data_IF_465990931147
#
_entry.id   IF_465990931147
#
_cell.length_a   1.000
_cell.length_b   1.000
_cell.length_c   1.000
_cell.angle_alpha   90.00
_cell.angle_beta   90.00
_cell.angle_gamma   90.00
#
_symmetry.space_group_name_H-M   'P 1'
#
loop_
_entity.id
_entity.type
_entity.pdbx_description
1 polymer ?
#
# COMPACT_ATOMS: atom_id res chain seq x y z
N UNK A 1 29.96 -13.80 -3.58
CA UNK A 1 28.57 -14.32 -2.72
C UNK A 1 27.95 -15.79 -2.49
N UNK A 2 27.72 -15.94 -1.43
CA UNK A 2 27.50 -17.48 -0.99
C UNK A 2 26.32 -17.59 -2.31
N UNK A 3 26.70 -19.04 -2.58
CA UNK A 3 25.59 -19.95 -3.76
C UNK A 3 23.94 -19.33 -3.11
N UNK A 4 23.66 -19.75 -1.87
CA UNK A 4 22.44 -19.67 -1.78
C UNK A 4 21.77 -18.31 -1.99
N UNK A 5 22.49 -17.31 -2.28
CA UNK A 5 22.43 -15.82 -2.20
C UNK A 5 21.64 -15.83 -3.80
N UNK A 6 22.51 -16.07 -4.79
CA UNK A 6 22.29 -16.05 -6.43
C UNK A 6 21.33 -16.99 -6.58
N UNK A 7 20.85 -18.11 -5.55
CA UNK A 7 19.73 -19.31 -5.84
C UNK A 7 18.40 -17.85 -5.70
N UNK A 8 18.38 -17.30 -4.15
CA UNK A 8 17.51 -16.50 -3.89
C UNK A 8 17.08 -15.18 -4.95
N UNK A 9 18.31 -14.42 -5.67
CA UNK A 9 18.42 -13.28 -6.27
C UNK A 9 17.45 -14.21 -7.95
N UNK A 10 17.98 -15.16 -8.34
CA UNK A 10 17.28 -15.72 -9.80
C UNK A 10 15.89 -15.84 -9.60
N UNK A 11 15.64 -16.74 -8.43
CA UNK A 11 13.81 -16.61 -8.18
C UNK A 11 13.02 -15.44 -8.19
N UNK A 12 13.45 -14.15 -7.67
CA UNK A 12 13.29 -13.04 -7.81
C UNK A 12 13.15 -12.14 -9.10
N UNK A 13 14.11 -12.33 -9.51
CA UNK A 13 14.00 -12.27 -11.23
C UNK A 13 13.17 -12.95 -12.10
N UNK A 14 13.44 -14.01 -12.10
CA UNK A 14 12.54 -14.51 -12.49
C UNK A 14 10.60 -14.93 -12.53
N UNK A 15 10.46 -14.23 -10.61
CA UNK A 15 9.10 -13.92 -10.52
C UNK A 15 8.84 -12.02 -11.38
N UNK A 16 9.76 -11.55 -11.39
CA UNK A 16 9.76 -10.30 -11.87
C UNK A 16 9.60 -10.28 -13.47
N UNK A 17 9.70 -11.14 -14.19
CA UNK A 17 9.83 -11.81 -15.46
C UNK A 17 8.40 -12.11 -15.70
N UNK A 18 8.12 -12.76 -14.82
CA UNK A 18 6.65 -13.13 -14.87
C UNK A 18 5.59 -12.59 -14.40
N UNK A 19 5.85 -11.68 -14.00
CA UNK A 19 5.07 -10.30 -13.49
C UNK A 19 5.18 -9.63 -14.96
N UNK A 20 5.91 -9.65 -16.23
CA UNK A 20 5.85 -8.56 -17.10
C UNK A 20 5.66 -9.15 -18.15
N UNK A 21 5.48 -10.60 -18.60
CA UNK A 21 5.16 -11.30 -19.42
C UNK A 21 3.43 -11.80 -19.42
N UNK A 22 2.76 -11.32 -18.68
CA UNK A 22 1.45 -11.90 -18.11
C UNK A 22 0.34 -10.51 -18.63
N UNK A 23 1.33 -8.89 -19.05
CA UNK A 23 0.91 -8.13 -19.71
C UNK A 23 0.52 -8.08 -21.28
N UNK A 24 0.60 -9.12 -21.57
CA UNK A 24 0.07 -8.64 -23.34
C UNK A 24 -1.54 -9.37 -23.83
N UNK A 25 -2.11 -9.42 -22.76
CA UNK A 25 -3.52 -9.24 -23.30
C UNK A 25 -4.38 -7.83 -22.93
N UNK A 26 -5.43 -7.96 -24.29
CA UNK A 26 -5.84 -6.60 -24.28
C UNK A 26 -7.42 -6.08 -23.70
N UNK A 27 -7.66 -5.11 -23.19
CA UNK A 27 -9.07 -4.27 -23.13
C UNK A 27 -9.62 -4.64 -22.28
N UNK A 28 -10.79 -4.04 -22.19
CA UNK A 28 -10.76 -2.55 -21.05
C UNK A 28 -12.04 -2.39 -19.73
N UNK A 29 -11.77 -1.71 -18.99
CA UNK A 29 -12.38 -1.24 -18.25
C UNK A 29 -12.91 0.35 -17.36
N UNK A 30 -12.40 1.70 -18.08
CA UNK A 30 -12.44 3.12 -17.32
C UNK A 30 -13.64 3.74 -17.23
N UNK A 31 -14.84 2.90 -17.45
CA UNK A 31 -16.46 3.25 -17.33
C UNK A 31 -16.88 3.47 -15.58
N UNK A 32 -16.08 2.75 -14.85
CA UNK A 32 -16.50 2.72 -13.33
C UNK A 32 -15.91 3.68 -12.85
N UNK A 33 -14.72 3.75 -13.06
CA UNK A 33 -13.74 5.22 -12.77
C UNK A 33 -14.22 6.23 -12.54
N UNK A 34 -14.74 6.46 -14.45
CA UNK A 34 -15.12 8.12 -14.49
C UNK A 34 -16.90 8.71 -13.61
N UNK A 35 -16.97 7.37 -13.71
CA UNK A 35 -18.56 7.18 -13.28
C UNK A 35 -18.90 7.54 -11.49
N UNK A 36 -17.63 7.24 -10.98
CA UNK A 36 -17.18 7.16 -9.34
C UNK A 36 -16.52 8.23 -9.35
N UNK A 37 -15.86 9.16 -10.16
CA UNK A 37 -15.06 10.50 -9.99
C UNK A 37 -16.30 11.72 -10.15
N UNK A 38 -16.86 11.25 -11.15
CA UNK A 38 -18.00 11.94 -11.36
C UNK A 38 -19.54 12.40 -10.12
N UNK A 39 -19.63 10.91 -10.13
CA UNK A 39 -20.33 10.61 -8.41
C UNK A 39 -19.92 11.61 -7.33
N UNK A 40 -18.80 11.05 -6.82
CA UNK A 40 -18.12 11.64 -5.79
C UNK A 40 -17.93 13.13 -5.76
N UNK A 41 -17.64 14.11 -6.77
CA UNK A 41 -17.73 15.12 -7.02
C UNK A 41 -19.01 15.95 -6.74
N UNK A 42 -20.21 15.55 -7.38
CA UNK A 42 -21.54 15.54 -7.72
C UNK A 42 -22.11 15.70 -6.16
N UNK A 43 -21.45 14.46 -5.26
CA UNK A 43 -21.78 13.94 -4.36
C UNK A 43 -21.54 14.55 -3.28
N UNK A 44 -20.31 13.95 -3.10
CA UNK A 44 -19.27 14.76 -1.89
C UNK A 44 -19.02 16.31 -1.74
N UNK A 45 -18.31 16.62 -3.25
CA UNK A 45 -17.87 17.97 -3.45
C UNK A 45 -19.12 18.83 -3.58
N UNK A 46 -20.40 18.44 -4.14
CA UNK A 46 -20.79 19.44 -4.59
C UNK A 46 -22.57 19.70 -3.44
N UNK A 47 -22.97 18.41 -2.65
CA UNK A 47 -23.76 18.26 -1.43
C UNK A 47 -25.26 18.23 -2.58
N UNK A 48 -25.03 17.60 -3.67
CA UNK A 48 -25.91 17.80 -3.97
C UNK A 48 -26.95 17.01 -4.06
N UNK A 49 -28.19 16.59 -2.35
CA UNK A 49 -29.04 16.09 -2.17
C UNK A 49 -30.07 15.87 -3.29
N UNK A 50 -30.71 16.81 -4.24
CA UNK A 50 -31.43 16.29 -5.12
C UNK A 50 -31.43 15.39 -6.10
N UNK A 51 -30.10 15.65 -6.37
CA UNK A 51 -29.33 14.60 -7.65
C UNK A 51 -29.15 12.70 -6.76
N UNK A 52 -29.19 12.69 -5.15
CA UNK A 52 -29.30 11.74 -5.02
C UNK A 52 -30.93 11.02 -5.13
N UNK A 53 -31.63 11.80 -4.68
CA UNK A 53 -33.39 11.73 -4.77
C UNK A 53 -33.49 11.46 -5.37
N UNK A 54 -33.25 11.99 -6.78
CA UNK A 54 -33.43 11.89 -7.72
C UNK A 54 -33.11 10.52 -8.54
N UNK A 55 -31.72 9.99 -8.18
CA UNK A 55 -31.33 8.73 -8.43
C UNK A 55 -31.64 7.58 -7.79
N UNK A 56 -31.88 7.69 -6.44
CA UNK A 56 -32.86 6.95 -6.24
C UNK A 56 -33.83 6.51 -6.27
N UNK A 57 -34.93 7.87 -6.34
CA UNK A 57 -36.33 7.63 -7.09
C UNK A 57 -36.63 6.49 -8.54
N UNK A 58 -35.58 7.23 -9.69
CA UNK A 58 -35.44 6.34 -10.48
C UNK A 58 -35.25 4.93 -10.83
N UNK A 59 -34.51 4.70 -9.71
CA UNK A 59 -34.21 3.40 -9.41
C UNK A 59 -35.17 2.34 -8.81
N UNK A 60 -36.25 2.74 -8.20
CA UNK A 60 -37.56 2.18 -7.86
C UNK A 60 -38.40 1.97 -8.43
N UNK A 61 -38.32 3.25 -9.44
CA UNK A 61 -39.36 2.95 -11.07
C UNK A 61 -38.95 2.43 -12.42
N UNK A 62 -38.07 2.33 -11.88
CA UNK A 62 -37.48 0.93 -13.38
C UNK A 62 -38.45 -0.64 -12.93
N UNK A 63 -38.41 -0.69 -14.54
CA UNK A 63 -39.16 -2.20 -14.69
C UNK A 63 -37.73 -3.67 -14.17
N UNK A 64 -37.90 -4.13 -13.93
CA UNK A 64 -37.29 -5.87 -13.29
C UNK A 64 -37.62 -6.58 -13.78
N UNK A 65 -38.68 -6.38 -15.04
CA UNK A 65 -39.46 -7.88 -15.56
C UNK A 65 -37.96 -8.17 -16.55
N UNK A 66 -37.49 -7.53 -17.52
CA UNK A 66 -36.60 -7.61 -18.16
C UNK A 66 -34.98 -8.25 -17.56
N UNK A 67 -34.79 -8.06 -16.25
CA UNK A 67 -33.47 -7.83 -15.71
C UNK A 67 -32.79 -9.01 -15.64
N UNK A 68 -31.45 -8.38 -15.71
CA UNK A 68 -30.76 -9.92 -16.15
C UNK A 68 -29.64 -10.47 -14.47
N UNK A 69 -29.88 -11.25 -14.67
CA UNK A 69 -29.32 -11.93 -13.34
C UNK A 69 -27.54 -12.38 -13.84
N UNK A 70 -27.08 -11.88 -12.72
CA UNK A 70 -25.35 -11.46 -12.48
C UNK A 70 -24.82 -11.87 -11.44
N UNK A 71 -24.33 -12.85 -11.37
CA UNK A 71 -23.16 -13.08 -10.73
C UNK A 71 -22.07 -11.49 -10.25
N UNK A 72 -21.98 -11.30 -9.18
CA UNK A 72 -20.90 -10.38 -9.33
C UNK A 72 -20.21 -10.07 -7.85
N UNK A 73 -18.62 -10.84 -8.16
CA UNK A 73 -17.63 -10.35 -7.08
C UNK A 73 -16.74 -8.62 -6.84
N UNK A 74 -17.44 -7.97 -5.85
CA UNK A 74 -16.61 -7.27 -5.77
C UNK A 74 -17.20 -6.59 -4.39
N UNK A 75 -17.03 -4.93 -4.40
CA UNK A 75 -17.49 -4.20 -3.02
C UNK A 75 -18.72 -3.79 -2.94
N UNK A 76 -19.58 -3.82 -1.89
CA UNK A 76 -21.06 -2.71 -1.55
C UNK A 76 -20.00 -0.91 -1.22
N UNK A 77 -20.38 -0.09 -1.63
CA UNK A 77 -19.82 1.16 -1.56
C UNK A 77 -21.53 2.34 -1.16
N UNK A 78 -21.03 3.20 -0.32
CA UNK A 78 -21.96 4.03 0.64
C UNK A 78 -21.52 5.49 0.02
N UNK A 79 -22.04 6.50 -0.56
CA UNK A 79 -22.38 7.55 -0.46
C UNK A 79 -23.22 8.41 0.18
N UNK A 80 -23.02 8.84 1.47
CA UNK A 80 -23.63 9.75 2.22
C UNK A 80 -23.50 11.31 1.90
N UNK A 81 -24.16 12.11 1.20
CA UNK A 81 -25.08 12.91 1.73
C UNK A 81 -25.20 13.74 3.00
N UNK A 82 -24.55 14.60 3.73
CA UNK A 82 -25.21 15.05 5.30
C UNK A 82 -25.14 17.03 4.57
N UNK A 83 -26.56 17.41 4.21
CA UNK A 83 -27.14 18.50 4.39
C UNK A 83 -27.25 19.37 5.27
N UNK A 84 -27.03 20.13 5.91
CA UNK A 84 -27.67 21.11 6.94
C UNK A 84 -28.71 21.32 6.86
N UNK A 85 -29.78 21.58 6.20
CA UNK A 85 -31.04 21.91 5.59
C UNK A 85 -31.90 20.79 5.18
N UNK A 86 -31.62 19.58 4.85
CA UNK A 86 -32.35 18.77 4.18
C UNK A 86 -31.77 16.85 4.10
N UNK A 87 -32.03 16.63 5.65
CA UNK A 87 -32.02 15.01 5.22
C UNK A 87 -30.68 14.00 5.02
N UNK A 88 -30.70 12.88 5.43
CA UNK A 88 -29.13 11.96 4.98
C UNK A 88 -29.58 11.53 3.43
N UNK A 89 -29.32 12.08 2.41
CA UNK A 89 -29.16 11.57 1.30
C UNK A 89 -28.48 10.32 1.16
N UNK A 90 -28.93 8.60 0.88
CA UNK A 90 -27.62 7.79 0.66
C UNK A 90 -27.78 7.24 -0.13
N UNK A 91 -26.79 7.34 -1.26
CA UNK A 91 -26.46 6.15 -1.99
C UNK A 91 -26.11 5.10 -2.32
N UNK A 92 -26.37 4.03 -2.79
CA UNK A 92 -25.52 2.90 -2.30
C UNK A 92 -25.17 2.21 -3.71
N UNK A 93 -24.05 1.76 -3.75
CA UNK A 93 -22.96 1.54 -5.33
C UNK A 93 -22.66 0.33 -4.90
N UNK A 94 -22.76 -0.53 -5.95
CA UNK A 94 -21.97 -2.32 -6.42
C UNK A 94 -21.15 -1.78 -6.84
N UNK A 95 -19.91 -2.05 -6.74
CA UNK A 95 -18.74 -2.69 -7.71
C UNK A 95 -18.22 -3.93 -8.01
N UNK A 96 -18.36 -4.22 -9.31
CA UNK A 96 -17.51 -5.29 -9.78
C UNK A 96 -15.63 -5.47 -9.72
N UNK A 97 -15.06 -6.11 -9.32
CA UNK A 97 -13.91 -6.52 -9.31
C UNK A 97 -12.99 -5.88 -10.86
N UNK A 98 -13.84 -6.12 -11.63
CA UNK A 98 -13.32 -5.91 -13.13
C UNK A 98 -13.77 -4.49 -13.56
N UNK A 99 -14.67 -3.75 -12.18
CA UNK A 99 -14.55 -2.18 -12.39
C UNK A 99 -16.02 -1.34 -13.02
N UNK A 100 -16.75 -2.79 -13.22
CA UNK A 100 -18.16 -2.23 -13.33
C UNK A 100 -18.54 -1.99 -12.33
N UNK A 101 -19.56 -0.85 -12.66
CA UNK A 101 -20.08 -0.26 -11.37
C UNK A 101 -21.88 -0.23 -11.80
N UNK A 102 -22.79 -0.34 -10.16
CA UNK A 102 -23.83 -0.50 -10.38
C UNK A 102 -24.56 0.56 -8.98
N UNK A 103 -25.61 1.63 -9.96
CA UNK A 103 -26.27 1.95 -8.68
C UNK A 103 -27.54 0.72 -7.66
N UNK A 104 -27.08 0.54 -6.67
CA UNK A 104 -28.47 -0.21 -6.14
C UNK A 104 -29.79 0.33 -5.64
N UNK A 105 -30.81 -0.28 -6.47
CA UNK A 105 -32.04 -0.10 -5.96
C UNK A 105 -32.45 -0.11 -4.31
N UNK A 106 -32.98 0.60 -3.38
CA UNK A 106 -33.57 0.36 -2.63
C UNK A 106 -34.62 0.96 -2.65
N UNK A 107 -36.07 0.10 -1.74
CA UNK A 107 -36.39 -1.22 -0.96
C UNK A 107 -36.93 -2.49 -2.10
N UNK A 108 -35.91 -3.15 -1.52
CA UNK A 108 -35.94 -4.66 -1.80
C UNK A 108 -37.14 -4.86 -1.28
N UNK A 109 -38.64 -5.42 -1.48
CA UNK A 109 -39.46 -5.58 -0.37
C UNK A 109 -39.34 -7.21 0.11
N UNK A 110 -38.83 -7.15 1.38
CA UNK A 110 -38.35 -8.14 1.88
C UNK A 110 -36.75 -8.27 1.87
N UNK A 111 -36.25 -7.17 1.82
CA UNK A 111 -34.34 -6.98 1.91
C UNK A 111 -33.78 -6.23 3.38
N UNK A 112 -32.23 -6.47 3.31
CA UNK A 112 -31.85 -6.28 4.48
C UNK A 112 -32.01 -5.07 5.02
N UNK A 113 -32.27 -4.79 6.24
CA UNK A 113 -31.96 -3.50 6.66
C UNK A 113 -31.09 -2.72 6.69
N UNK A 114 -31.17 -1.38 6.32
CA UNK A 114 -29.78 -0.30 5.97
C UNK A 114 -28.58 -0.66 6.83
N UNK A 115 -28.74 -1.00 7.67
CA UNK A 115 -27.87 -1.48 8.77
C UNK A 115 -26.83 -2.17 8.40
N UNK A 116 -27.49 -3.55 7.99
CA UNK A 116 -26.62 -4.46 7.54
C UNK A 116 -26.14 -4.45 6.33
N UNK A 117 -26.66 -3.44 4.99
CA UNK A 117 -25.81 -2.85 4.42
C UNK A 117 -24.20 -2.03 4.83
N UNK A 118 -24.60 -1.65 5.86
CA UNK A 118 -23.02 -0.56 6.32
C UNK A 118 -22.43 -1.67 6.38
N UNK A 119 -22.87 -3.02 7.28
CA UNK A 119 -21.49 -3.83 7.17
C UNK A 119 -20.66 -4.90 6.05
N UNK A 120 -22.00 -4.72 5.57
CA UNK A 120 -21.23 -5.26 3.86
C UNK A 120 -20.52 -4.33 3.07
N UNK A 121 -20.69 -3.05 3.62
CA UNK A 121 -19.61 -2.24 2.73
C UNK A 121 -18.34 -2.53 3.04
N UNK A 122 -18.03 -3.03 3.88
CA UNK A 122 -16.48 -3.28 5.21
C UNK A 122 -15.90 -4.47 4.13
N UNK A 123 -16.56 -5.34 3.43
CA UNK A 123 -15.64 -6.35 2.81
C UNK A 123 -16.16 -6.73 1.51
N UNK A 124 -15.37 -6.83 0.56
CA UNK A 124 -15.32 -7.56 -0.57
C UNK A 124 -16.42 -8.71 -0.94
N UNK A 125 -17.07 -9.61 -1.36
CA UNK A 125 -18.34 -10.28 -1.55
C UNK A 125 -18.53 -10.46 -2.72
N UNK A 126 -19.31 -11.69 -2.87
CA UNK A 126 -20.31 -12.19 -3.92
C UNK A 126 -21.58 -12.01 -3.87
N UNK A 127 -22.17 -11.23 -4.84
CA UNK A 127 -23.29 -10.73 -4.59
C UNK A 127 -24.34 -11.40 -5.92
N UNK A 128 -25.51 -12.00 -5.94
CA UNK A 128 -26.14 -12.67 -7.06
C UNK A 128 -27.32 -10.60 -6.90
N UNK A 129 -27.04 -10.84 -8.38
CA UNK A 129 -27.82 -9.22 -8.71
C UNK A 129 -28.73 -9.53 -9.73
N UNK A 130 -29.81 -8.89 -9.85
CA UNK A 130 -30.72 -8.29 -11.12
C UNK A 130 -30.19 -7.23 -11.21
N UNK A 131 -29.69 -6.93 -12.88
CA UNK A 131 -29.30 -5.61 -13.22
C UNK A 131 -30.32 -5.03 -14.82
N UNK A 132 -30.28 -4.07 -14.80
CA UNK A 132 -31.32 -3.08 -15.17
C UNK A 132 -30.41 -1.75 -16.08
N UNK A 133 -30.66 -1.25 -17.17
CA UNK A 133 -30.38 -0.07 -17.32
C UNK A 133 -31.26 1.30 -17.48
N UNK A 134 -30.61 2.18 -16.82
CA UNK A 134 -31.72 3.53 -16.85
C UNK A 134 -31.11 5.02 -16.94
N UNK A 135 -31.53 6.29 -17.46
CA UNK A 135 -31.25 7.41 -17.63
C UNK A 135 -31.80 8.20 -16.68
N UNK A 136 -31.09 8.77 -16.35
CA UNK A 136 -31.04 10.42 -15.40
C UNK A 136 -30.10 11.25 -15.88
N UNK A 137 -30.62 12.41 -15.90
CA UNK A 137 -30.67 13.70 -16.23
C UNK A 137 -29.63 13.52 -17.18
N UNK A 138 -29.72 12.93 -18.39
CA UNK A 138 -29.17 12.68 -19.97
C UNK A 138 -27.67 11.65 -20.02
N UNK A 139 -27.33 10.90 -18.99
CA UNK A 139 -27.09 10.14 -18.64
C UNK A 139 -27.02 8.55 -18.65
N UNK A 140 -26.73 7.16 -18.77
CA UNK A 140 -27.20 6.04 -18.78
C UNK A 140 -26.57 5.38 -17.25
N UNK A 141 -27.20 5.04 -16.61
CA UNK A 141 -26.63 4.30 -15.41
C UNK A 141 -27.30 2.67 -15.53
N UNK A 142 -25.81 2.01 -14.87
CA UNK A 142 -26.04 0.48 -14.65
C UNK A 142 -27.09 0.67 -12.87
N UNK A 143 -28.24 0.15 -12.75
CA UNK A 143 -29.14 -0.04 -11.82
C UNK A 143 -28.57 -1.67 -11.18
N UNK A 144 -28.72 -1.90 -9.70
CA UNK A 144 -28.53 -3.27 -9.88
C UNK A 144 -29.71 -3.67 -7.87
N UNK A 145 -30.20 -4.73 -8.32
CA UNK A 145 -31.10 -5.13 -7.41
C UNK A 145 -30.49 -6.58 -6.72
N UNK A 146 -30.16 -6.46 -5.36
CA UNK A 146 -29.58 -7.33 -4.88
C UNK A 146 -30.64 -8.42 -4.47
N UNK A 147 -30.62 -9.49 -5.35
CA UNK A 147 -31.25 -10.87 -5.31
C UNK A 147 -31.24 -11.76 -4.25
N UNK A 148 -30.09 -12.17 -3.39
CA UNK A 148 -29.63 -13.39 -2.76
C UNK A 148 -28.68 -12.93 -2.01
N UNK A 149 -28.65 -13.65 -0.71
CA UNK A 149 -27.65 -13.24 0.45
C UNK A 149 -26.50 -13.08 -0.09
N UNK A 150 -25.34 -11.73 0.00
CA UNK A 150 -23.97 -11.65 -0.24
C UNK A 150 -23.48 -13.03 0.55
N UNK A 151 -22.81 -13.74 -0.63
CA UNK A 151 -21.44 -14.48 -0.02
C UNK A 151 -20.42 -14.04 0.48
N UNK A 152 -19.81 -14.46 1.90
CA UNK A 152 -18.16 -14.18 2.32
C UNK A 152 -17.44 -14.94 1.10
N UNK A 153 -16.68 -14.28 0.51
CA UNK A 153 -15.33 -14.73 -0.64
C UNK A 153 -14.36 -15.69 0.47
N UNK A 154 -14.54 -16.71 0.97
CA UNK A 154 -13.49 -17.69 1.80
C UNK A 154 -12.12 -17.27 1.23
N UNK A 155 -11.23 -17.01 -0.10
CA UNK A 155 -10.22 -17.17 -0.07
C UNK A 155 -9.56 -15.38 0.26
N UNK A 156 -10.84 -14.14 -0.03
CA UNK A 156 -9.90 -13.06 0.54
C UNK A 156 -9.95 -13.38 1.87
N UNK A 157 -10.97 -14.02 2.82
CA UNK A 157 -10.56 -13.84 4.03
C UNK A 157 -9.42 -14.66 4.30
N UNK A 158 -8.87 -16.11 4.02
CA UNK A 158 -7.80 -16.44 4.46
C UNK A 158 -6.97 -15.70 3.69
N UNK A 159 -6.62 -14.93 2.75
CA UNK A 159 -5.46 -14.38 2.72
C UNK A 159 -5.65 -13.04 3.67
N UNK A 160 -6.43 -12.54 3.95
CA UNK A 160 -6.37 -11.25 4.78
C UNK A 160 -5.73 -11.47 6.10
N UNK A 161 -6.21 -12.85 6.49
CA UNK A 161 -5.90 -13.46 7.78
C UNK A 161 -4.29 -13.80 7.71
N UNK A 162 -3.90 -14.47 6.50
CA UNK A 162 -2.33 -14.80 5.81
C UNK A 162 -1.73 -13.14 6.48
N UNK A 163 -2.06 -12.07 5.56
CA UNK A 163 -1.08 -11.01 5.80
C UNK A 163 -0.72 -10.74 7.41
N UNK A 164 -2.06 -10.43 8.17
CA UNK A 164 -2.27 -9.77 9.10
C UNK A 164 -0.72 -10.71 10.13
N UNK A 165 -1.14 -12.33 10.21
CA UNK A 165 -0.46 -13.03 10.76
C UNK A 165 1.09 -12.83 10.26
N UNK A 166 1.83 -13.75 8.85
CA UNK A 166 2.62 -12.75 8.41
C UNK A 166 3.12 -11.30 9.23
N UNK A 167 2.80 -10.66 9.12
CA UNK A 167 3.11 -9.18 9.28
C UNK A 167 3.41 -9.64 10.50
N UNK A 168 2.22 -9.79 11.47
CA UNK A 168 3.04 -10.35 12.87
C UNK A 168 4.05 -10.64 13.34
N UNK A 169 4.24 -11.80 12.95
CA UNK A 169 5.62 -12.60 12.72
C UNK A 169 6.50 -11.67 12.42
N UNK A 170 6.90 -11.50 11.22
CA UNK A 170 7.73 -10.49 10.89
C UNK A 170 8.04 -9.03 12.05
N UNK A 171 7.26 -8.53 12.18
CA UNK A 171 7.17 -7.34 13.46
C UNK A 171 7.99 -8.21 14.73
N UNK A 172 7.80 -9.48 15.11
CA UNK A 172 7.81 -9.60 16.38
C UNK A 172 9.46 -10.34 15.85
N UNK A 173 10.09 -10.84 14.84
CA UNK A 173 11.50 -11.06 14.15
C UNK A 173 12.06 -9.53 14.44
N UNK A 174 11.49 -8.58 13.87
CA UNK A 174 12.36 -7.64 14.27
C UNK A 174 12.38 -6.48 15.67
N UNK A 175 11.55 -7.23 16.17
CA UNK A 175 11.99 -7.07 17.91
C UNK A 175 12.90 -7.90 18.29
N UNK A 176 13.11 -9.21 18.29
CA UNK A 176 13.60 -9.81 18.46
C UNK A 176 15.88 -9.18 18.33
N UNK A 177 15.86 -8.31 17.20
CA UNK A 177 17.18 -7.90 16.86
C UNK A 177 17.07 -6.87 17.50
N UNK A 178 16.36 -6.08 18.53
CA UNK A 178 16.53 -4.53 18.55
C UNK A 178 16.81 -4.52 20.17
N UNK A 179 17.13 -4.12 20.99
CA UNK A 179 17.56 -3.39 22.64
C UNK A 179 16.95 -1.99 22.92
N UNK A 180 16.50 -1.60 23.86
CA UNK A 180 16.65 -0.28 24.63
C UNK A 180 17.49 0.46 24.06
N UNK A 181 18.88 0.19 24.50
CA UNK A 181 19.86 0.99 24.17
C UNK A 181 20.24 1.14 22.35
N UNK A 182 19.83 0.98 21.88
CA UNK A 182 19.37 1.38 20.20
C UNK A 182 18.83 2.72 19.80
N UNK A 183 18.20 2.87 21.24
CA UNK A 183 17.10 3.79 21.10
C UNK A 183 17.94 5.29 21.58
N UNK A 184 18.71 4.61 22.78
CA UNK A 184 19.69 5.94 22.92
C UNK A 184 20.93 6.70 22.51
N UNK A 185 21.26 5.71 21.06
CA UNK A 185 22.09 6.47 20.31
C UNK A 185 22.02 7.26 19.49
N UNK A 186 20.86 7.81 19.68
CA UNK A 186 19.93 9.02 18.99
C UNK A 186 20.72 10.41 19.86
N UNK A 187 21.30 10.37 20.85
CA UNK A 187 21.99 11.24 21.92
C UNK A 187 23.62 11.39 21.53
N UNK A 188 24.04 9.84 21.21
CA UNK A 188 25.15 10.32 20.97
C UNK A 188 25.78 10.42 18.90
N UNK A 189 24.95 10.05 18.18
CA UNK A 189 24.95 10.58 17.21
C UNK A 189 23.74 11.49 16.79
N UNK A 190 23.77 12.75 17.30
CA UNK A 190 22.57 13.15 16.49
C UNK A 190 22.37 13.90 15.35
N UNK A 191 23.11 14.11 14.49
CA UNK A 191 23.21 14.60 13.50
C UNK A 191 22.90 14.23 12.36
N UNK A 192 23.42 12.48 12.67
CA UNK A 192 23.27 11.45 11.62
C UNK A 192 21.59 11.16 11.70
N UNK A 193 21.31 10.94 12.52
CA UNK A 193 19.70 10.42 13.57
C UNK A 193 19.07 11.52 12.42
N UNK A 194 19.30 12.94 12.94
CA UNK A 194 17.96 13.80 11.99
C UNK A 194 18.33 13.59 11.17
N UNK A 195 19.40 13.67 9.87
CA UNK A 195 19.63 13.92 8.43
C UNK A 195 18.88 12.60 7.97
N UNK A 196 18.76 10.99 8.81
CA UNK A 196 18.02 10.38 8.24
C UNK A 196 16.43 10.15 8.21
N UNK A 197 16.11 10.80 9.57
CA UNK A 197 14.83 11.51 9.34
C UNK A 197 14.08 12.14 8.49
N UNK A 198 14.98 13.59 8.27
CA UNK A 198 14.49 14.03 7.17
C UNK A 198 14.54 13.50 6.18
N UNK A 199 15.57 12.54 5.69
CA UNK A 199 15.65 12.28 4.50
C UNK A 199 14.32 11.39 4.46
N UNK A 200 14.17 10.25 5.12
CA UNK A 200 13.03 9.58 5.49
C UNK A 200 11.27 10.02 5.27
N UNK A 201 11.15 10.88 5.79
CA UNK A 201 9.93 11.67 6.00
C UNK A 201 10.00 12.96 5.51
N UNK A 202 11.14 13.93 4.99
CA UNK A 202 10.61 15.13 4.16
C UNK A 202 11.19 14.68 3.00
N UNK A 203 12.48 14.27 2.37
CA UNK A 203 12.89 14.55 1.13
C UNK A 203 12.17 13.16 0.50
N UNK A 204 11.96 12.11 0.96
CA UNK A 204 11.91 10.53 0.12
C UNK A 204 10.27 10.85 -0.48
N UNK A 205 9.10 11.23 0.37
CA UNK A 205 7.95 11.93 0.01
C UNK A 205 7.66 12.92 -1.14
N UNK A 206 8.92 14.04 -1.29
CA UNK A 206 9.11 14.39 -2.24
C UNK A 206 9.83 14.54 -3.48
N UNK A 207 10.17 13.31 -3.19
CA UNK A 207 11.05 12.76 -4.57
C UNK A 207 9.85 11.68 -5.29
N UNK A 208 8.70 11.44 -4.29
CA UNK A 208 8.04 10.61 -4.62
C UNK A 208 6.70 11.20 -5.61
N UNK A 209 6.36 12.30 -5.34
CA UNK A 209 5.50 13.46 -5.49
C UNK A 209 6.53 13.95 -6.51
N UNK A 210 7.70 14.40 -6.98
CA UNK A 210 8.41 14.64 -7.93
C UNK A 210 8.32 13.68 -9.20
N UNK A 211 8.57 12.45 -8.73
CA UNK A 211 8.50 11.17 -9.92
C UNK A 211 7.12 11.14 -10.22
N UNK A 212 6.16 11.30 -9.68
CA UNK A 212 4.91 10.93 -10.07
C UNK A 212 3.93 11.62 -11.20
N UNK A 213 4.55 13.49 -10.57
CA UNK A 213 3.97 14.52 -11.34
C UNK A 213 5.18 13.94 -12.89
N UNK A 214 6.11 13.68 -12.90
CA UNK A 214 7.10 13.26 -14.01
C UNK A 214 6.31 12.07 -14.77
N UNK A 215 6.02 11.52 -14.52
CA UNK A 215 5.20 10.15 -14.86
C UNK A 215 3.90 10.22 -15.33
N UNK A 216 3.57 11.23 -14.80
CA UNK A 216 1.99 11.41 -15.30
C UNK A 216 0.85 10.80 -13.81
N UNK A 217 1.62 10.06 -13.29
CA UNK A 217 0.80 9.17 -12.02
C UNK A 217 -0.15 10.15 -11.12
N UNK A 218 0.45 11.52 -11.20
CA UNK A 218 -0.15 12.18 -9.79
C UNK A 218 -1.78 13.08 -10.48
N UNK A 219 -1.75 13.07 -11.93
CA UNK A 219 -2.89 13.63 -12.33
C UNK A 219 -3.92 12.34 -12.88
N UNK A 220 -3.17 11.68 -13.51
CA UNK A 220 -4.24 10.30 -14.36
C UNK A 220 -3.79 9.23 -13.29
N UNK A 221 -3.59 8.83 -12.57
CA UNK A 221 -3.24 7.63 -11.44
C UNK A 221 -2.88 7.85 -9.98
N UNK A 222 -4.18 8.85 -9.15
CA UNK A 222 -3.64 9.12 -8.15
C UNK A 222 -3.19 8.01 -6.73
N UNK A 223 -4.13 6.95 -7.04
CA UNK A 223 -3.66 5.74 -6.32
C UNK A 223 -2.37 5.00 -6.65
N UNK A 224 -1.88 4.87 -7.63
CA UNK A 224 -0.44 5.01 -7.91
C UNK A 224 0.58 6.21 -7.02
N UNK A 225 0.15 7.00 -7.43
CA UNK A 225 0.86 8.18 -6.53
C UNK A 225 1.17 8.23 -5.19
N UNK A 226 -0.24 7.47 -4.42
CA UNK A 226 -0.49 7.24 -3.06
C UNK A 226 0.09 5.90 -2.83
N UNK A 227 0.10 4.79 -3.90
CA UNK A 227 0.97 3.80 -3.32
C UNK A 227 2.69 4.11 -3.07
N UNK A 228 3.07 4.89 -4.15
CA UNK A 228 4.62 5.58 -4.11
C UNK A 228 4.85 6.47 -2.76
N UNK A 229 3.59 7.19 -2.34
CA UNK A 229 4.15 7.93 -0.83
C UNK A 229 4.09 6.95 -0.10
N UNK A 230 3.12 6.17 0.01
CA UNK A 230 3.04 5.27 0.73
C UNK A 230 4.25 3.84 1.15
N UNK A 231 4.55 3.90 0.39
CA UNK A 231 6.12 3.18 0.06
C UNK A 231 7.31 4.05 1.00
N UNK A 232 6.89 5.62 0.76
CA UNK A 232 8.16 6.18 1.15
C UNK A 232 8.25 6.58 2.69
N UNK A 233 6.68 6.99 3.26
CA UNK A 233 6.21 7.05 4.03
C UNK A 233 6.65 6.07 5.07
N UNK A 234 6.75 4.78 4.64
CA UNK A 234 6.59 3.94 5.77
C UNK A 234 8.11 3.68 6.24
N UNK A 235 7.94 3.07 7.38
CA UNK A 235 9.17 3.21 7.98
C UNK A 235 10.48 2.43 6.97
N UNK A 236 11.88 2.07 8.03
CA UNK A 236 12.93 1.81 6.92
C UNK A 236 12.57 -0.29 7.55
N UNK A 237 12.98 -0.96 6.48
CA UNK A 237 12.70 -2.39 7.15
C UNK A 237 13.84 -2.88 7.39
N UNK A 238 14.36 -3.69 8.25
CA UNK A 238 14.91 -4.56 8.73
C UNK A 238 16.19 -5.18 7.81
N UNK A 239 15.47 -5.93 6.48
CA UNK A 239 16.79 -5.80 5.67
C UNK A 239 17.75 -4.77 5.02
N UNK A 240 17.18 -3.39 5.53
CA UNK A 240 18.42 -2.27 5.57
C UNK A 240 19.54 -2.35 6.52
N UNK A 241 19.31 -3.10 7.59
CA UNK A 241 20.26 -3.34 8.62
C UNK A 241 21.43 -4.26 8.19
N UNK A 242 20.86 -5.63 7.26
CA UNK A 242 21.52 -6.40 6.34
C UNK A 242 22.48 -5.75 5.20
N UNK A 243 21.41 -5.05 4.55
CA UNK A 243 22.58 -4.48 3.56
C UNK A 243 23.38 -3.62 3.98
N UNK A 244 23.45 -3.12 4.62
CA UNK A 244 24.78 -1.68 5.68
C UNK A 244 25.54 -2.81 6.08
N UNK A 245 25.11 -3.72 6.98
CA UNK A 245 26.43 -4.80 7.16
C UNK A 245 27.33 -5.33 6.16
N UNK A 246 26.58 -5.57 5.04
CA UNK A 246 27.34 -5.75 3.58
C UNK A 246 28.09 -4.77 3.12
N UNK A 247 27.83 -4.10 3.17
CA UNK A 247 28.14 -2.66 2.68
C UNK A 247 29.35 -2.10 3.59
N UNK A 248 29.71 -2.98 4.26
CA UNK A 248 30.62 -2.35 5.83
C UNK A 248 30.26 -0.82 6.62
N UNK A 249 29.04 -0.79 6.22
CA UNK A 249 28.29 0.38 6.80
C UNK A 249 28.67 0.51 7.93
N UNK A 250 27.58 1.74 9.08
CA UNK A 250 27.51 1.83 10.41
C UNK A 250 26.01 1.12 10.40
N UNK A 251 26.76 -0.10 11.13
CA UNK A 251 25.35 -1.43 11.56
C UNK A 251 24.24 -0.34 12.72
N UNK A 252 25.38 0.11 14.02
CA UNK A 252 24.33 0.58 15.05
C UNK A 252 23.56 1.94 14.54
N UNK A 253 24.10 2.83 13.59
CA UNK A 253 23.31 3.64 13.31
C UNK A 253 22.28 3.40 12.45
N UNK A 254 22.09 2.41 11.33
CA UNK A 254 21.03 1.71 10.81
C UNK A 254 20.08 1.24 11.97
N UNK A 255 20.40 0.06 12.78
CA UNK A 255 19.45 -0.54 13.59
C UNK A 255 18.87 0.85 14.36
N UNK A 256 19.58 1.96 14.97
CA UNK A 256 18.85 2.90 15.66
C UNK A 256 17.96 3.40 14.83
N UNK A 257 18.53 4.33 13.51
CA UNK A 257 17.88 4.76 12.77
C UNK A 257 16.30 4.10 12.40
N UNK A 258 16.24 2.62 12.17
CA UNK A 258 15.51 1.45 11.70
C UNK A 258 14.44 2.04 12.88
N UNK A 259 14.81 1.67 14.35
CA UNK A 259 14.40 1.60 15.37
C UNK A 259 13.36 2.86 15.91
N UNK A 260 13.50 4.30 15.37
CA UNK A 260 13.16 5.39 16.04
C UNK A 260 12.31 5.53 14.87
N UNK A 261 12.59 5.40 13.47
CA UNK A 261 12.05 5.51 12.15
C UNK A 261 10.56 4.41 12.64
N UNK A 262 10.75 3.40 13.25
CA UNK A 262 9.13 2.91 13.02
C UNK A 262 8.62 3.27 14.34
N UNK A 263 9.05 3.86 15.32
CA UNK A 263 8.09 5.06 16.56
C UNK A 263 7.67 5.63 15.87
N UNK A 264 8.34 6.89 15.02
CA UNK A 264 7.68 7.86 14.23
C UNK A 264 6.89 7.38 13.42
N UNK A 265 6.73 6.41 12.49
CA UNK A 265 5.79 5.94 11.61
C UNK A 265 4.17 5.94 12.09
N UNK A 266 4.41 5.71 13.51
CA UNK A 266 2.67 5.84 14.38
C UNK A 266 2.03 7.23 13.87
N UNK A 267 3.05 8.50 13.90
CA UNK A 267 2.37 9.60 13.33
C UNK A 267 2.70 10.10 11.98
N UNK A 268 3.98 9.99 11.51
CA UNK A 268 4.20 10.43 10.33
C UNK A 268 3.62 9.97 9.20
N UNK A 269 3.24 8.15 9.12
CA UNK A 269 2.78 7.89 8.02
C UNK A 269 1.38 8.35 7.64
N UNK A 270 0.26 8.05 8.77
CA UNK A 270 -0.88 8.56 8.90
C UNK A 270 -0.98 10.34 8.33
N UNK A 271 -0.15 11.09 9.30
CA UNK A 271 -0.08 12.44 8.72
C UNK A 271 0.28 13.07 7.43
N UNK A 272 1.72 12.31 6.82
CA UNK A 272 2.09 12.37 5.29
C UNK A 272 1.03 11.57 4.33
N UNK A 273 0.20 10.35 4.53
CA UNK A 273 -0.85 10.60 3.77
C UNK A 273 -1.88 10.90 3.71
N UNK A 274 -2.21 11.09 4.90
CA UNK A 274 -3.13 12.40 5.01
C UNK A 274 -3.35 13.56 4.01
N UNK A 275 -1.82 14.40 4.22
CA UNK A 275 -1.58 15.39 3.60
C UNK A 275 -1.65 15.34 2.13
N UNK A 276 -0.85 14.24 1.85
CA UNK A 276 -0.73 14.13 0.23
C UNK A 276 -1.68 13.40 -1.03
N UNK A 277 -2.87 12.97 0.29
CA UNK A 277 -4.04 12.20 -0.13
C UNK A 277 -5.02 12.99 -0.50
N UNK A 278 -5.19 13.92 0.55
CA UNK A 278 -5.78 14.71 -0.05
C UNK A 278 -6.13 15.74 -0.87
N UNK A 279 -4.59 16.46 -1.04
CA UNK A 279 -3.96 16.89 -2.43
C UNK A 279 -4.17 16.42 -3.83
N UNK A 280 -4.63 15.08 -3.74
CA UNK A 280 -4.38 14.19 -5.13
C UNK A 280 -5.62 13.20 -5.37
N UNK A 281 -6.15 13.10 -4.84
CA UNK A 281 -7.41 11.45 -4.86
C UNK A 281 -8.89 12.15 -4.48
N UNK A 282 -9.34 13.40 -4.03
CA UNK A 282 -10.19 13.77 -2.97
C UNK A 282 -10.72 12.85 -1.99
N UNK A 283 -10.12 11.58 -1.45
CA UNK A 283 -10.50 10.88 -0.87
C UNK A 283 -10.48 11.18 0.35
N UNK A 284 -10.70 11.33 1.61
CA UNK A 284 -10.81 11.21 3.22
C UNK A 284 -10.19 9.93 3.66
N UNK A 285 -8.73 10.15 4.10
CA UNK A 285 -8.14 9.11 4.33
C UNK A 285 -8.15 8.67 5.82
N UNK A 286 -8.53 7.63 6.31
CA UNK A 286 -8.50 7.52 7.68
C UNK A 286 -7.67 7.38 7.89
N UNK A 287 -7.57 8.62 8.82
CA UNK A 287 -5.47 8.89 9.51
C UNK A 287 -5.86 8.25 10.66
N UNK A 288 -6.66 8.00 11.62
CA UNK A 288 -6.95 7.20 12.99
C UNK A 288 -6.88 5.80 12.83
N UNK A 289 -7.69 4.87 11.52
CA UNK A 289 -7.41 3.81 11.45
C UNK A 289 -6.60 2.89 10.75
N UNK A 290 -5.32 4.18 10.41
CA UNK A 290 -4.26 4.04 9.77
C UNK A 290 -3.15 3.98 10.81
N UNK A 291 -3.24 4.74 12.29
CA UNK A 291 -2.57 5.00 13.35
C UNK A 291 -2.88 3.65 13.98
N UNK A 292 -3.99 3.50 13.87
CA UNK A 292 -4.05 1.95 14.92
C UNK A 292 -3.87 0.78 14.54
N UNK A 293 -3.96 0.54 13.04
CA UNK A 293 -3.74 -0.52 12.49
C UNK A 293 -1.80 -0.20 12.36
N UNK A 294 -1.23 0.57 12.49
CA UNK A 294 0.27 0.50 12.56
C UNK A 294 0.67 -0.01 14.27
N UNK A 295 -0.28 0.88 15.57
CA UNK A 295 -0.39 0.24 16.69
C UNK A 295 -0.59 -0.88 16.81
N UNK A 296 -1.54 -1.88 16.62
CA UNK A 296 -1.59 -3.17 16.73
C UNK A 296 -1.12 -4.16 16.12
N UNK A 297 -0.57 -3.97 14.55
CA UNK A 297 0.03 -4.57 13.59
C UNK A 297 1.34 -4.65 13.76
N UNK A 298 2.05 -3.27 14.26
CA UNK A 298 3.37 -3.38 14.12
C UNK A 298 3.94 -3.08 15.83
N UNK A 299 3.60 -2.11 16.45
CA UNK A 299 4.15 -1.72 17.74
C UNK A 299 4.09 -3.01 18.67
N UNK A 300 2.78 -3.30 18.92
CA UNK A 300 2.76 -4.71 19.90
C UNK A 300 3.66 -5.71 19.45
N UNK A 301 3.46 -6.04 18.05
CA UNK A 301 3.97 -7.27 17.95
C UNK A 301 5.79 -7.09 17.95
N UNK A 302 6.26 -5.41 17.80
CA UNK A 302 7.82 -5.49 17.97
C UNK A 302 8.15 -5.02 19.38
N UNK A 303 6.75 -5.02 20.57
CA UNK A 303 7.79 -4.78 21.58
C UNK A 303 7.53 -6.05 22.55
N UNK A 304 6.78 -7.15 21.85
CA UNK A 304 6.51 -8.54 22.13
C UNK A 304 8.22 -9.03 21.91
N UNK A 305 8.28 -8.59 21.00
CA UNK A 305 9.69 -9.22 20.29
C UNK A 305 10.75 -8.98 21.19
N UNK A 306 11.00 -7.27 21.17
CA UNK A 306 11.71 -7.11 21.90
C UNK A 306 11.83 -7.29 23.68
N UNK A 307 10.49 -8.07 24.09
CA UNK A 307 10.21 -8.05 25.75
C UNK A 307 11.13 -9.85 25.72
N UNK A 308 10.72 -10.24 24.51
CA UNK A 308 11.40 -11.98 24.22
C UNK A 308 13.10 -11.65 24.17
N UNK A 309 13.42 -10.85 23.51
CA UNK A 309 14.65 -10.24 23.14
C UNK A 309 15.83 -9.70 24.89
N UNK A 310 14.86 -8.96 25.65
CA UNK A 310 15.34 -8.69 26.80
C UNK A 310 15.72 -9.66 27.57
N UNK A 311 14.79 -10.97 27.45
CA UNK A 311 14.45 -12.21 28.58
C UNK A 311 15.67 -13.37 28.38
N UNK A 312 15.54 -13.56 26.59
CA UNK A 312 16.13 -14.77 25.84
C UNK A 312 17.35 -14.44 25.11
N UNK A 313 18.18 -13.92 25.02
CA UNK A 313 19.35 -12.69 24.33
C UNK A 313 19.51 -14.31 23.46
N UNK A 314 20.26 -15.27 23.79
CA UNK A 314 20.77 -15.97 22.87
C UNK A 314 19.89 -16.54 22.06
N UNK A 315 18.90 -16.84 22.33
CA UNK A 315 17.72 -17.77 21.32
C UNK A 315 17.47 -16.51 20.30
N UNK A 316 16.99 -14.98 20.94
CA UNK A 316 16.59 -14.30 20.06
C UNK A 316 17.36 -14.12 18.96
N UNK A 317 18.73 -13.60 18.81
CA UNK A 317 19.73 -14.00 18.01
C UNK A 317 19.47 -14.67 17.01
N UNK A 318 19.66 -16.00 17.66
CA UNK A 318 19.27 -17.23 16.68
C UNK A 318 18.79 -17.06 16.06
N UNK A 319 17.02 -16.59 16.38
CA UNK A 319 15.74 -16.98 15.84
C UNK A 319 15.74 -15.69 14.65
N UNK A 320 16.22 -14.88 15.06
CA UNK A 320 15.90 -13.54 13.79
C UNK A 320 16.34 -13.50 12.83
N UNK A 321 17.55 -14.65 12.42
CA UNK A 321 17.77 -14.58 10.49
C UNK A 321 16.59 -15.66 10.21
N UNK A 322 15.62 -16.07 11.13
CA UNK A 322 14.60 -17.26 10.72
C UNK A 322 13.35 -16.14 10.27
N UNK A 323 13.48 -15.04 10.88
CA UNK A 323 12.11 -14.66 10.98
C UNK A 323 12.16 -13.00 9.69
N UNK A 324 13.71 -12.99 9.35
CA UNK A 324 14.04 -11.64 8.46
C UNK A 324 13.93 -12.57 7.04
N UNK A 325 14.36 -14.02 7.39
CA UNK A 325 13.73 -14.70 5.69
C UNK A 325 12.21 -15.08 5.80
N UNK A 326 11.80 -15.20 6.67
CA UNK A 326 10.18 -15.48 6.90
C UNK A 326 9.42 -14.35 5.99
N UNK A 327 10.61 -13.10 6.50
CA UNK A 327 9.41 -11.54 5.62
C UNK A 327 9.78 -11.39 4.76
N UNK A 328 11.01 -11.93 4.11
CA UNK A 328 11.52 -11.82 2.21
C UNK A 328 10.02 -13.04 2.07
N UNK A 329 9.72 -14.44 2.32
CA UNK A 329 8.74 -15.10 2.09
C UNK A 329 7.49 -14.63 1.75
N UNK A 330 7.06 -13.89 2.89
CA UNK A 330 5.70 -13.08 3.28
C UNK A 330 5.44 -11.96 2.16
N UNK A 331 6.70 -11.16 2.19
CA UNK A 331 6.18 -10.11 0.93
C UNK A 331 6.53 -10.92 -0.55
N UNK A 332 7.02 -12.14 -1.04
CA UNK A 332 6.85 -12.86 -2.12
C UNK A 332 5.63 -13.28 -1.58
N UNK A 333 4.95 -13.89 -1.27
CA UNK A 333 3.46 -14.78 -1.30
C UNK A 333 2.66 -13.54 -1.41
N UNK A 334 2.96 -12.66 -0.65
CA UNK A 334 1.43 -11.38 -0.65
C UNK A 334 1.66 -10.70 -2.23
N UNK A 335 2.97 -10.48 -2.48
CA UNK A 335 3.14 -10.58 -4.11
C UNK A 335 2.43 -10.79 -4.99
N UNK A 336 2.87 -12.50 -5.03
CA UNK A 336 2.34 -13.61 -5.96
C UNK A 336 0.86 -13.64 -6.02
N UNK A 337 0.27 -13.94 -4.61
CA UNK A 337 -1.02 -14.37 -4.58
C UNK A 337 -1.67 -12.98 -5.02
N UNK A 338 -1.30 -11.82 -4.62
CA UNK A 338 -2.25 -10.88 -4.69
C UNK A 338 -1.79 -9.71 -6.46
N UNK A 339 -1.26 -10.50 -6.89
CA UNK A 339 -1.20 -10.38 -8.78
C UNK A 339 -1.44 -11.52 -9.08
N UNK A 340 -2.24 -12.34 -8.69
CA UNK A 340 -2.82 -13.67 -9.35
C UNK A 340 -4.50 -13.14 -9.58
N UNK A 341 -4.54 -12.53 -7.51
CA UNK A 341 -6.05 -12.21 -7.51
C UNK A 341 -6.45 -10.96 -8.10
N UNK A 342 -5.92 -10.48 -8.83
CA UNK A 342 -5.54 -8.84 -9.79
C UNK A 342 -5.24 -9.06 -10.99
N UNK A 343 -5.18 -10.40 -11.95
CA UNK A 343 -4.72 -10.24 -13.08
C UNK A 343 -5.58 -9.39 -14.20
N UNK A 344 -6.45 -9.24 -14.04
CA UNK A 344 -7.65 -8.65 -15.17
C UNK A 344 -7.42 -6.95 -14.58
N UNK A 345 -6.91 -6.57 -13.45
CA UNK A 345 -6.63 -5.32 -13.37
C UNK A 345 -4.93 -5.04 -13.92
N UNK A 346 -4.13 -5.47 -13.81
CA UNK A 346 -3.05 -5.85 -14.56
C UNK A 346 -3.04 -5.60 -15.94
N UNK A 347 -3.63 -6.08 -17.17
CA UNK A 347 -3.94 -5.93 -18.30
C UNK A 347 -4.16 -4.74 -18.55
N UNK A 348 -4.55 -3.62 -17.97
CA UNK A 348 -4.60 -2.17 -18.34
C UNK A 348 -3.06 -1.44 -18.61
N UNK A 349 -2.80 -1.68 -19.75
CA UNK A 349 -1.42 -1.33 -20.20
C UNK A 349 -1.20 0.27 -20.06
N UNK A 350 -2.31 1.01 -19.95
CA UNK A 350 -2.29 2.54 -19.88
C UNK A 350 -2.00 2.75 -18.31
N UNK A 351 -2.26 2.26 -17.16
CA UNK A 351 -2.29 2.14 -16.05
C UNK A 351 -0.63 1.49 -15.49
N UNK A 352 -0.53 0.58 -16.09
CA UNK A 352 0.23 -0.33 -15.75
C UNK A 352 2.20 -0.27 -16.67
N UNK A 353 1.92 0.61 -17.05
CA UNK A 353 3.00 0.87 -18.18
C UNK A 353 4.37 0.56 -17.76
N UNK A 354 5.06 0.81 -19.01
CA UNK A 354 6.77 0.79 -18.48
C UNK A 354 7.71 1.27 -17.10
N UNK A 355 6.79 2.89 -17.63
CA UNK A 355 6.53 3.58 -16.20
C UNK A 355 6.55 3.60 -14.73
N UNK A 356 5.31 2.76 -14.60
CA UNK A 356 4.92 2.29 -13.55
C UNK A 356 5.86 1.05 -12.83
N UNK A 357 6.29 0.22 -13.90
CA UNK A 357 7.74 -0.60 -13.58
C UNK A 357 8.63 -0.06 -12.56
N UNK A 358 9.07 0.72 -13.71
CA UNK A 358 10.47 1.53 -13.75
C UNK A 358 10.30 2.39 -12.30
N UNK A 359 9.03 3.30 -12.00
CA UNK A 359 9.18 3.95 -11.19
C UNK A 359 8.99 3.79 -9.84
N UNK A 360 8.90 2.78 -8.57
CA UNK A 360 9.32 2.24 -7.50
C UNK A 360 11.04 2.15 -7.43
N UNK A 361 12.12 1.23 -8.78
CA UNK A 361 13.15 1.04 -8.54
C UNK A 361 13.63 2.72 -8.96
N UNK A 362 13.24 3.73 -9.43
CA UNK A 362 13.86 4.85 -9.85
C UNK A 362 13.66 5.68 -8.28
N UNK A 363 12.62 5.35 -7.93
CA UNK A 363 12.31 5.92 -6.68
C UNK A 363 13.23 5.73 -5.54
N UNK A 364 13.48 4.27 -5.36
CA UNK A 364 14.28 3.51 -4.15
C UNK A 364 15.74 4.16 -4.32
N UNK A 365 16.26 4.31 -6.14
CA UNK A 365 17.68 4.35 -6.30
C UNK A 365 18.03 5.85 -6.20
N UNK A 366 16.67 6.84 -6.60
CA UNK A 366 17.00 8.17 -6.43
C UNK A 366 17.06 8.62 -4.96
N UNK A 367 16.11 8.22 -3.51
CA UNK A 367 16.27 7.98 -3.28
C UNK A 367 17.87 7.69 -2.36
N UNK A 368 18.41 6.81 -2.34
CA UNK A 368 19.57 6.10 -2.06
C UNK A 368 20.52 7.12 -2.25
N UNK A 369 20.51 7.82 -3.87
CA UNK A 369 21.63 8.37 -4.56
C UNK A 369 21.16 10.01 -3.49
N UNK A 370 20.34 10.71 -3.33
CA UNK A 370 19.99 11.75 -2.40
C UNK A 370 20.22 11.89 -1.28
N UNK A 371 20.64 10.47 -0.58
CA UNK A 371 20.75 10.31 0.62
C UNK A 371 22.26 10.40 1.09
N UNK A 372 23.00 9.78 -0.03
CA UNK A 372 24.67 10.01 -0.03
C UNK A 372 24.91 11.51 -0.41
N UNK A 373 24.50 12.30 -1.23
CA UNK A 373 24.20 13.94 -1.58
C UNK A 373 24.16 14.43 -0.20
N UNK A 374 23.12 14.75 0.04
CA UNK A 374 22.62 14.90 1.33
C UNK A 374 23.93 14.80 2.96
N UNK A 375 24.10 13.52 2.92
CA UNK A 375 25.37 12.67 3.60
C UNK A 375 26.60 13.61 3.53
N UNK A 376 27.12 13.81 2.63
CA UNK A 376 28.01 14.55 1.92
C UNK A 376 28.30 15.87 2.29
N UNK A 377 27.40 16.26 1.93
CA UNK A 377 27.56 18.27 2.45
C UNK A 377 27.15 18.62 3.86
N UNK A 378 26.28 17.45 4.87
CA UNK A 378 26.70 17.29 6.26
C UNK A 378 27.96 16.81 6.41
N UNK A 379 28.74 16.24 5.91
CA UNK A 379 30.00 16.34 6.26
C UNK A 379 30.71 14.73 7.12
N UNK A 380 29.49 13.77 7.03
CA UNK A 380 29.26 12.59 8.19
C UNK A 380 29.98 11.44 7.16
N UNK A 381 30.41 10.34 8.00
CA UNK A 381 31.79 9.93 8.26
C UNK A 381 31.07 8.67 6.86
N UNK A 382 31.96 8.48 6.11
CA UNK A 382 31.69 7.18 4.90
C UNK A 382 31.06 6.27 5.56
N UNK A 383 30.86 5.44 6.69
CA UNK A 383 30.19 4.21 7.21
C UNK A 383 28.81 5.01 7.28
N UNK A 384 28.76 5.90 7.69
CA UNK A 384 27.35 6.72 8.04
C UNK A 384 26.66 6.91 6.68
N UNK A 385 27.64 7.36 5.80
CA UNK A 385 26.83 7.51 4.72
C UNK A 385 25.88 6.09 3.94
N UNK A 386 26.82 5.19 4.02
CA UNK A 386 26.48 4.07 3.46
C UNK A 386 25.22 3.79 4.39
N UNK A 387 25.24 3.50 5.89
CA UNK A 387 24.01 3.21 6.30
C UNK A 387 22.48 4.37 6.21
N UNK A 388 22.76 5.83 5.80
CA UNK A 388 21.52 6.60 5.85
C UNK A 388 21.15 6.44 4.16
N UNK A 389 22.06 5.91 2.89
CA UNK A 389 21.56 5.07 1.82
C UNK A 389 20.77 4.43 2.00
N UNK A 390 20.89 3.29 2.46
CA UNK A 390 20.12 1.98 2.82
C UNK A 390 19.06 2.35 3.65
N UNK A 391 18.82 3.11 4.74
CA UNK A 391 17.88 3.31 5.81
C UNK A 391 16.65 4.50 4.73
N UNK A 392 17.00 5.03 3.78
CA UNK A 392 16.30 6.04 3.26
C UNK A 392 15.64 5.68 1.47
N UNK A 393 16.57 4.21 1.26
CA UNK A 393 16.01 3.73 0.11
C UNK A 393 15.29 2.00 0.66
N UNK A 394 15.70 1.56 1.47
CA UNK A 394 15.23 0.10 1.96
C UNK A 394 13.80 0.63 3.14
N UNK A 395 12.52 0.14 2.13
CA UNK A 395 11.57 0.33 2.98
C UNK A 395 11.15 -1.06 3.70
N UNK A 396 10.05 -0.77 4.89
CA UNK A 396 9.15 -1.72 5.10
C UNK A 396 8.28 -2.00 4.29
N UNK A 397 8.38 -2.72 3.24
CA UNK A 397 7.44 -3.12 2.26
C UNK A 397 6.21 -3.98 2.63
N UNK A 398 6.63 -4.98 3.77
CA UNK A 398 5.21 -5.32 4.17
C UNK A 398 4.35 -4.68 4.73
N UNK A 399 4.95 -4.30 5.66
CA UNK A 399 3.79 -2.93 6.47
C UNK A 399 3.68 -2.40 5.48
N UNK A 400 3.39 -1.76 4.44
CA UNK A 400 2.95 -0.73 3.55
C UNK A 400 2.49 -1.61 2.76
N UNK A 401 2.50 -3.18 2.31
CA UNK A 401 1.60 -3.64 1.43
C UNK A 401 0.35 -4.43 2.54
N UNK A 402 0.43 -4.51 3.50
CA UNK A 402 -0.28 -4.57 4.96
C UNK A 402 -1.53 -3.18 4.79
N UNK A 403 -0.67 -2.31 4.94
CA UNK A 403 -1.75 -1.18 5.08
C UNK A 403 -2.72 -0.97 4.31
N UNK A 404 -1.34 -0.71 2.61
CA UNK A 404 -2.38 -1.04 1.34
C UNK A 404 -3.60 -1.90 1.40
N UNK A 405 -4.05 -3.20 1.64
CA UNK A 405 -4.70 -4.10 1.84
C UNK A 405 -5.75 -3.72 2.27
N UNK A 406 -5.57 -3.17 3.94
CA UNK A 406 -6.27 -2.97 4.81
C UNK A 406 -7.48 -1.62 4.67
N UNK A 407 -6.21 -0.76 3.89
CA UNK A 407 -7.25 0.64 3.50
C UNK A 407 -7.92 1.11 2.36
N UNK A 408 -7.40 0.13 1.01
CA UNK A 408 -7.84 0.01 -0.42
C UNK A 408 -9.27 -0.22 -0.55
N UNK A 409 -10.08 -0.62 1.07
CA UNK A 409 -11.14 -0.70 0.34
C UNK A 409 -12.13 0.44 0.79
N UNK A 410 -11.99 0.68 1.75
CA UNK A 410 -12.29 2.52 2.49
C UNK A 410 -11.59 3.76 1.37
N UNK A 411 -10.54 3.25 0.86
CA UNK A 411 -10.34 4.89 0.38
C UNK A 411 -10.63 4.96 -1.10
N UNK A 412 -11.24 3.67 -1.88
CA UNK A 412 -11.47 3.72 -3.04
C UNK A 412 -10.45 2.85 -4.21
N UNK A 413 -9.72 2.78 -3.46
CA UNK A 413 -8.68 1.98 -4.37
C UNK A 413 -8.84 0.68 -5.16
N UNK A 414 -9.41 0.17 -5.99
CA UNK A 414 -10.43 -0.06 -6.90
C UNK A 414 -9.15 -1.01 -7.95
N UNK A 415 -8.03 -0.64 -8.19
CA UNK A 415 -7.38 -1.52 -9.28
C UNK A 415 -5.92 -2.18 -8.32
N UNK A 416 -6.41 -2.15 -6.85
CA UNK A 416 -5.52 -2.42 -5.73
C UNK A 416 -3.76 -1.67 -6.34
N UNK A 417 -4.27 -0.47 -6.72
CA UNK A 417 -2.86 0.05 -7.31
C UNK A 417 -1.79 0.62 -5.84
N UNK A 418 -2.25 1.01 -4.89
CA UNK A 418 -1.22 0.94 -3.30
C UNK A 418 -0.38 0.17 -3.50
N UNK A 419 -1.35 -1.49 -3.26
CA UNK A 419 -1.14 -2.70 -3.06
C UNK A 419 0.38 -3.08 -3.77
N UNK A 420 -0.14 -3.02 -5.10
CA UNK A 420 0.88 -3.57 -6.02
C UNK A 420 1.87 -2.61 -6.48
N UNK A 421 1.81 -1.69 -6.21
CA UNK A 421 2.93 -0.66 -6.29
C UNK A 421 3.63 -0.87 -4.67
N UNK A 422 3.38 -0.95 -3.76
CA UNK A 422 3.93 -1.15 -2.71
C UNK A 422 4.58 -2.83 -2.77
N UNK A 423 4.20 -3.60 -3.20
CA UNK A 423 4.54 -5.03 -3.61
C UNK A 423 6.00 -4.89 -4.90
N UNK A 424 5.66 -4.43 -5.90
CA UNK A 424 7.20 -3.92 -6.79
C UNK A 424 7.80 -2.84 -6.15
N UNK A 425 7.58 -2.16 -4.99
CA UNK A 425 8.95 -1.51 -4.81
C UNK A 425 9.33 -2.31 -3.80
N UNK A 426 8.98 -3.64 -2.92
CA UNK A 426 9.27 -4.17 -2.02
C UNK A 426 10.27 -5.15 -2.79
N UNK A 427 10.29 -5.73 -3.94
CA UNK A 427 11.25 -6.35 -4.96
C UNK A 427 11.99 -5.68 -5.45
N UNK A 428 11.86 -4.30 -5.78
CA UNK A 428 12.85 -3.91 -6.68
C UNK A 428 13.95 -2.66 -6.16
N UNK A 429 13.45 -2.77 -4.51
CA UNK A 429 14.42 -1.69 -3.52
C UNK A 429 15.57 -2.70 -2.68
N UNK A 430 15.41 -4.15 -3.33
CA UNK A 430 16.40 -5.12 -2.86
C UNK A 430 17.21 -5.19 -4.04
N UNK A 431 16.84 -4.79 -5.57
CA UNK A 431 17.21 -5.22 -6.40
C UNK A 431 18.71 -3.38 -5.84
N UNK A 432 18.13 -2.36 -6.20
CA UNK A 432 18.68 -1.25 -5.48
C UNK A 432 20.09 -1.51 -4.53
N UNK A 433 19.25 -1.77 -3.73
CA UNK A 433 20.48 -2.42 -2.44
C UNK A 433 21.05 -3.03 -2.88
N UNK A 434 21.29 -4.35 -3.09
CA UNK A 434 22.37 -5.03 -3.70
C UNK A 434 22.96 -4.22 -5.03
N UNK A 435 22.67 -2.75 -5.80
CA UNK A 435 23.48 -2.63 -6.71
C UNK A 435 24.21 -1.55 -5.67
N UNK A 436 24.03 -1.14 -4.63
CA UNK A 436 24.66 -0.44 -3.86
C UNK A 436 25.60 -0.95 -3.12
N UNK A 437 25.17 -2.18 -2.15
CA UNK A 437 25.90 -2.62 -2.19
C UNK A 437 27.69 -3.21 -2.30
N UNK A 438 27.61 -3.60 -4.23
CA UNK A 438 28.27 -3.72 -4.92
C UNK A 438 28.89 -2.45 -4.92
N UNK A 439 28.81 -1.31 -5.42
CA UNK A 439 29.11 -0.29 -5.55
C UNK A 439 30.25 0.36 -4.21
N UNK A 440 29.41 0.01 -3.39
CA UNK A 440 29.56 0.50 -1.97
C UNK A 440 31.27 -0.51 -1.77
N UNK A 441 31.35 -1.46 -2.06
CA UNK A 441 32.61 -2.90 -1.65
C UNK A 441 33.66 -2.16 -2.99
N UNK A 442 33.31 -2.33 -4.06
CA UNK A 442 34.53 -1.17 -5.11
C UNK A 442 35.11 -0.32 -4.42
N UNK A 443 34.25 0.58 -4.05
CA UNK A 443 34.87 1.73 -4.28
C UNK A 443 36.15 1.34 -2.51
N UNK A 444 35.43 1.21 -1.35
CA UNK A 444 36.19 0.80 -0.44
C UNK A 444 37.04 -0.12 -0.76
N UNK A 445 37.64 -0.76 -2.03
CA UNK A 445 38.69 -2.00 -2.04
C UNK A 445 40.10 -0.98 -2.56
N UNK A 446 39.55 -0.19 -3.54
CA UNK A 446 40.00 0.93 -4.39
C UNK A 446 40.99 1.85 -3.41
N UNK A 447 40.29 2.12 -2.05
CA UNK A 447 40.63 2.96 -1.10
C UNK A 447 41.89 2.42 -0.08
N UNK A 448 41.63 0.83 -0.08
CA UNK A 448 42.57 -0.12 0.58
C UNK A 448 43.60 -0.27 -0.20
N UNK A 449 43.79 0.32 -1.62
CA UNK A 449 44.93 -0.52 -2.93
C UNK A 449 45.63 1.15 -2.92
N UNK A 450 45.10 1.81 -3.01
CA UNK A 450 45.76 3.57 -2.99
C UNK A 450 46.11 4.11 -1.39
#
# INVERSE_FOLDING_TARGET
>A
MPMKARKIFLAVICTLMLTATAVMASSPSLQGEELYKYLSKKIIGEGDTAFVDGLSSRASQLDWSAAQKKELTGNLRILKVKTAKAGTGILYFLRGSEGDMYVVSLPVKGGHPAAEYEKMSESRMMFALETVTGEHEGKTYAFARISGEPKAILFDRIFKISIVLMLFLVMVGMGLTLKLSDFSLVFRKPLAIVIGIVLQYGLMPLVALGLSHLFGFYQAYPFIFMGLILATVSPAGVTSNLLTHFAKGDLALSISLTSISTIMAMFCTPLLLSLYGTTSSGASLPALLIAQTIIVLVIVPLAVGMTVRAKFEKASLKAAPIFSILGIFTVLFIMVTGVVGNLNALTDTNRYSLSFYFAPLILALTGMVAAIVVAKIFRVSAKQIRSLAFETGVRNSALSMTLAILIQDQIGDFYSSLFIVNGVYGLEMYIAGILFVLLFRKFSKNTEEA
#
